data_IF_495995890610
#
_entry.id   IF_495995890610
#
_cell.length_a   1.000
_cell.length_b   1.000
_cell.length_c   1.000
_cell.angle_alpha   90.00
_cell.angle_beta   90.00
_cell.angle_gamma   90.00
#
_symmetry.space_group_name_H-M   'P 1'
#
loop_
_entity.id
_entity.type
_entity.pdbx_description
1 polymer ?
#
# COMPACT_ATOMS: atom_id res chain seq x y z
N UNK A 1 -18.20 -1.48 -6.40
CA UNK A 1 -16.81 -0.99 -5.28
C UNK A 1 -17.37 0.43 -5.51
N UNK A 2 -18.73 0.89 -4.81
CA UNK A 2 -19.16 2.25 -3.88
C UNK A 2 -18.44 2.39 -3.00
N UNK A 3 -18.75 1.17 -1.92
CA UNK A 3 -18.52 0.95 -0.01
C UNK A 3 -17.17 1.43 0.03
N UNK A 4 -15.79 1.63 -0.80
CA UNK A 4 -14.82 2.28 -0.35
C UNK A 4 -14.61 3.63 -1.28
N UNK A 5 -15.30 4.10 -2.11
CA UNK A 5 -15.54 5.63 -2.63
C UNK A 5 -15.63 6.76 -1.74
N UNK A 6 -14.55 7.58 -1.51
CA UNK A 6 -14.51 8.55 -0.68
C UNK A 6 -13.76 8.52 0.86
N UNK A 7 -13.34 7.05 1.02
CA UNK A 7 -13.08 6.54 2.22
C UNK A 7 -11.72 7.46 2.25
N UNK A 8 -10.97 8.13 1.67
CA UNK A 8 -9.54 8.18 1.12
C UNK A 8 -8.41 7.67 1.51
N UNK A 9 -8.50 6.24 0.34
CA UNK A 9 -7.80 4.69 1.24
C UNK A 9 -7.93 4.49 2.06
N UNK A 10 -9.25 4.53 3.03
CA UNK A 10 -9.48 4.22 4.46
C UNK A 10 -8.89 5.34 5.74
N UNK A 11 -7.64 6.34 4.90
CA UNK A 11 -7.53 7.41 6.27
C UNK A 11 -8.91 8.01 6.92
N UNK A 12 -10.09 8.27 6.28
CA UNK A 12 -11.27 8.93 6.35
C UNK A 12 -12.26 8.03 7.38
N UNK A 13 -12.20 6.57 7.03
CA UNK A 13 -13.22 5.85 7.73
C UNK A 13 -12.96 5.66 9.15
N UNK A 14 -14.49 5.49 8.75
CA UNK A 14 -14.79 4.99 10.62
C UNK A 14 -15.34 3.75 11.13
N UNK A 15 -15.51 3.07 12.17
CA UNK A 15 -15.98 1.72 12.75
C UNK A 15 -16.99 0.84 11.30
N UNK A 16 -18.16 1.58 11.16
CA UNK A 16 -19.23 1.41 10.01
C UNK A 16 -18.49 1.40 8.73
N UNK A 17 -17.37 2.24 8.42
CA UNK A 17 -16.84 2.54 7.01
C UNK A 17 -16.14 0.70 7.09
N UNK A 18 -15.52 0.25 7.63
CA UNK A 18 -14.52 -0.70 8.02
C UNK A 18 -15.57 -2.09 8.05
N UNK A 19 -17.13 -2.30 8.26
CA UNK A 19 -17.34 -3.26 8.44
C UNK A 19 -18.24 -3.35 7.10
N UNK A 20 -18.50 -1.95 7.35
CA UNK A 20 -18.80 -1.68 5.01
C UNK A 20 -18.21 -2.45 4.17
N UNK A 21 -17.04 -2.16 4.18
CA UNK A 21 -15.99 -2.53 3.51
C UNK A 21 -15.44 -3.81 3.77
N UNK A 22 -15.70 -4.56 4.87
CA UNK A 22 -15.34 -6.01 4.52
C UNK A 22 -16.50 -6.95 4.46
N UNK A 23 -17.72 -6.55 4.46
CA UNK A 23 -18.78 -6.77 4.12
C UNK A 23 -19.03 -7.02 2.51
N UNK A 24 -18.59 -6.09 1.98
CA UNK A 24 -18.36 -5.51 0.51
C UNK A 24 -17.20 -7.01 -0.08
N UNK A 25 -16.26 -6.38 0.62
CA UNK A 25 -14.82 -7.47 0.34
C UNK A 25 -15.43 -9.58 0.29
N UNK A 26 -16.39 -9.73 0.66
CA UNK A 26 -16.48 -10.84 1.65
C UNK A 26 -17.70 -11.39 0.78
N UNK A 27 -18.80 -10.66 0.01
CA UNK A 27 -19.02 -10.61 -0.79
C UNK A 27 -18.83 -10.91 -2.12
N UNK A 28 -17.72 -10.11 -2.71
CA UNK A 28 -16.47 -10.69 -3.63
C UNK A 28 -16.03 -11.47 -3.57
N UNK A 29 -15.53 -12.13 -2.47
CA UNK A 29 -15.04 -13.11 -2.50
C UNK A 29 -15.75 -14.11 -2.75
N UNK A 30 -16.88 -14.40 -2.09
CA UNK A 30 -18.13 -15.38 -2.42
C UNK A 30 -18.49 -15.38 -3.65
N UNK A 31 -18.72 -14.38 -4.07
CA UNK A 31 -19.17 -14.34 -5.79
C UNK A 31 -17.82 -14.74 -6.64
N UNK A 32 -16.49 -14.34 -6.53
CA UNK A 32 -15.58 -14.98 -7.48
C UNK A 32 -14.75 -16.31 -6.86
N UNK A 33 -15.11 -17.34 -5.70
CA UNK A 33 -14.61 -18.34 -5.90
C UNK A 33 -13.17 -18.65 -4.77
N UNK A 34 -12.58 -19.58 -5.23
CA UNK A 34 -11.29 -19.81 -4.57
C UNK A 34 -10.49 -19.92 -5.44
N UNK A 35 -9.60 -18.56 -5.10
CA UNK A 35 -8.38 -18.42 -6.27
C UNK A 35 -7.12 -19.10 -6.05
N UNK A 36 -6.58 -19.16 -7.52
CA UNK A 36 -5.70 -20.59 -7.43
C UNK A 36 -4.54 -19.47 -8.71
N UNK A 37 -3.76 -18.45 -8.16
CA UNK A 37 -2.28 -18.33 -8.54
C UNK A 37 -1.33 -19.10 -9.31
N UNK A 38 -1.35 -20.45 -9.03
CA UNK A 38 -0.57 -21.70 -9.88
C UNK A 38 -0.62 -21.40 -11.40
N UNK A 39 -2.13 -21.32 -11.79
CA UNK A 39 -2.33 -20.99 -13.03
C UNK A 39 -2.67 -19.26 -14.03
N UNK A 40 -3.04 -18.82 -12.60
CA UNK A 40 -3.25 -17.18 -12.88
C UNK A 40 -2.22 -15.99 -12.16
N UNK A 41 -0.81 -16.93 -12.35
CA UNK A 41 0.14 -15.46 -11.46
C UNK A 41 0.42 -14.29 -12.79
N UNK A 42 -0.03 -14.69 -13.81
CA UNK A 42 0.25 -13.23 -14.85
C UNK A 42 -0.99 -12.42 -15.21
N UNK A 43 -2.07 -13.09 -14.09
CA UNK A 43 -3.35 -11.53 -13.81
C UNK A 43 -2.72 -11.00 -12.51
N UNK A 44 -1.73 -10.86 -12.01
CA UNK A 44 -1.30 -10.07 -11.14
C UNK A 44 -0.19 -9.13 -11.91
N UNK A 45 0.24 -9.27 -12.80
CA UNK A 45 1.31 -8.78 -14.07
C UNK A 45 0.85 -7.18 -13.78
N UNK A 46 1.79 -5.97 -13.54
CA UNK A 46 1.60 -4.63 -14.29
C UNK A 46 1.37 -3.75 -12.88
N UNK A 47 0.25 -2.93 -12.90
CA UNK A 47 0.93 -1.40 -12.00
C UNK A 47 -0.85 -1.43 -11.34
N UNK A 48 -0.60 -1.80 -9.96
CA UNK A 48 -2.07 -1.77 -9.16
C UNK A 48 -2.34 -0.49 -7.91
N UNK A 49 -3.07 0.39 -8.05
CA UNK A 49 -3.56 0.70 -7.40
C UNK A 49 -4.33 1.18 -6.11
N UNK A 50 -3.56 1.30 -4.82
CA UNK A 50 -4.87 0.91 -3.47
C UNK A 50 -5.40 2.30 -3.38
N UNK A 51 -6.94 1.46 -3.55
CA UNK A 51 -7.93 2.43 -3.59
C UNK A 51 -8.72 2.11 -1.81
N UNK A 52 -8.25 1.17 -1.25
CA UNK A 52 -8.66 1.17 0.35
C UNK A 52 -7.96 0.52 0.72
N UNK A 53 -7.43 0.19 2.24
CA UNK A 53 -6.92 -0.14 3.72
C UNK A 53 -7.46 0.07 4.49
N UNK A 54 -7.31 -1.12 5.33
CA UNK A 54 -8.21 -1.04 6.96
C UNK A 54 -6.91 -1.02 7.75
N UNK A 55 -6.03 -1.13 7.31
CA UNK A 55 -4.59 -0.41 8.16
C UNK A 55 -4.38 0.83 8.08
N UNK A 56 -4.83 1.73 7.48
CA UNK A 56 -4.64 3.10 7.50
C UNK A 56 -6.12 3.73 8.40
N UNK A 57 -7.06 3.14 8.36
CA UNK A 57 -8.21 3.41 9.71
C UNK A 57 -7.30 3.31 11.03
N UNK A 58 -6.89 2.30 10.93
CA UNK A 58 -6.01 1.69 12.51
C UNK A 58 -5.53 2.94 13.62
N UNK A 59 -5.40 4.11 12.95
CA UNK A 59 -4.51 4.90 13.25
C UNK A 59 -2.61 5.01 14.17
N UNK A 60 -2.50 3.97 13.17
CA UNK A 60 -0.76 3.63 13.62
C UNK A 60 -0.12 4.36 12.50
N UNK A 61 -0.54 4.06 10.92
CA UNK A 61 0.19 4.32 9.59
C UNK A 61 0.23 5.53 9.53
N UNK A 62 -0.28 6.65 10.39
CA UNK A 62 0.33 8.34 10.20
C UNK A 62 -0.93 8.81 9.19
N UNK A 63 -2.09 8.14 9.57
CA UNK A 63 -3.30 9.07 9.03
C UNK A 63 -3.23 10.59 9.81
N UNK A 64 -3.65 11.72 8.61
CA UNK A 64 -3.12 12.91 8.96
C UNK A 64 -4.36 13.26 10.33
N UNK A 65 -4.60 13.62 11.43
CA UNK A 65 -5.42 14.18 11.85
C UNK A 65 -5.64 15.45 11.89
N UNK A 66 -6.56 15.80 11.45
CA UNK A 66 -7.06 17.38 11.06
C UNK A 66 -7.22 17.77 12.92
N UNK A 67 -5.93 18.81 13.09
CA UNK A 67 -6.17 19.65 14.00
C UNK A 67 -4.31 19.30 15.22
N UNK A 68 -3.75 20.18 15.49
CA UNK A 68 -2.61 20.21 15.98
C UNK A 68 -1.87 19.65 17.11
N UNK A 69 -1.04 19.00 16.98
CA UNK A 69 -0.11 18.26 18.25
C UNK A 69 1.25 19.17 18.11
N UNK A 70 1.32 19.99 19.16
CA UNK A 70 2.74 20.71 19.94
C UNK A 70 3.66 19.69 19.54
N UNK A 71 4.82 19.00 18.81
CA UNK A 71 5.72 18.43 18.88
C UNK A 71 6.35 17.84 17.69
N UNK A 72 5.77 18.19 16.57
CA UNK A 72 6.23 17.40 15.00
C UNK A 72 5.81 18.68 14.30
N UNK A 73 6.85 19.28 13.71
CA UNK A 73 6.59 20.42 12.94
C UNK A 73 6.32 20.90 11.41
N UNK A 74 6.04 19.62 10.61
CA UNK A 74 5.73 19.35 9.72
C UNK A 74 4.90 18.48 9.55
N UNK A 75 3.59 18.33 8.82
CA UNK A 75 2.49 17.40 8.43
C UNK A 75 3.28 16.40 7.51
N UNK A 76 3.57 15.47 7.10
CA UNK A 76 3.60 14.36 6.22
C UNK A 76 1.58 13.73 5.82
N UNK A 77 1.60 14.51 4.56
CA UNK A 77 0.34 13.96 3.53
C UNK A 77 0.88 12.49 3.26
N UNK A 78 -0.29 11.33 3.18
CA UNK A 78 -0.10 10.29 2.32
C UNK A 78 -0.25 10.67 0.69
N UNK A 79 0.15 10.49 -0.17
CA UNK A 79 -0.35 10.49 -1.26
C UNK A 79 -0.88 9.02 -2.24
N UNK A 80 -0.45 8.94 -3.52
CA UNK A 80 -0.89 7.70 -4.13
C UNK A 80 -0.44 6.33 -3.44
N UNK A 81 -0.92 5.46 -3.47
CA UNK A 81 -0.28 4.01 -3.20
C UNK A 81 -0.35 3.22 -4.04
N UNK A 82 0.65 3.05 -4.70
CA UNK A 82 0.76 1.67 -5.81
C UNK A 82 1.62 0.31 -5.31
N UNK A 83 1.04 -0.87 -6.36
CA UNK A 83 1.94 -1.87 -6.41
C UNK A 83 2.09 -2.54 -7.74
N UNK A 84 3.44 -1.72 -8.01
CA UNK A 84 3.83 -2.51 -9.34
C UNK A 84 4.62 -4.25 -8.86
N UNK A 85 4.11 -5.24 -9.63
CA UNK A 85 4.55 -6.32 -9.84
C UNK A 85 4.66 -6.83 -11.30
N UNK A 86 6.30 -7.74 -10.99
CA UNK A 86 6.43 -8.05 -12.20
C UNK A 86 7.10 -9.64 -12.09
N UNK A 87 6.06 -10.40 -12.77
CA UNK A 87 5.73 -11.62 -12.71
C UNK A 87 7.31 -12.59 -13.02
N UNK A 88 7.77 -11.97 -13.68
CA UNK A 88 9.30 -13.05 -14.28
C UNK A 88 10.43 -12.44 -14.31
N UNK A 89 10.54 -11.10 -13.42
CA UNK A 89 11.86 -10.71 -12.47
C UNK A 89 11.13 -11.09 -10.92
N UNK A 90 10.12 -11.66 -10.27
CA UNK A 90 9.45 -12.05 -9.23
C UNK A 90 9.44 -10.28 -8.56
N UNK A 91 9.48 -9.50 -9.17
CA UNK A 91 9.30 -7.76 -8.77
C UNK A 91 8.41 -7.24 -8.10
N UNK A 92 8.33 -7.02 -6.72
CA UNK A 92 6.49 -6.27 -6.26
C UNK A 92 7.51 -5.37 -5.17
N UNK A 93 7.27 -4.03 -5.56
CA UNK A 93 7.42 -3.20 -5.62
C UNK A 93 6.19 -1.90 -4.87
N UNK A 94 6.54 -1.53 -3.57
CA UNK A 94 5.49 -0.85 -2.82
C UNK A 94 5.94 0.29 -2.96
N UNK A 95 5.09 1.24 -4.26
CA UNK A 95 5.23 3.37 -4.39
C UNK A 95 4.20 3.88 -3.67
N UNK A 96 5.22 4.31 -3.02
CA UNK A 96 4.01 5.81 -2.06
C UNK A 96 4.83 6.80 -2.46
N UNK A 97 3.31 8.29 -2.97
CA UNK A 97 3.71 9.21 -3.07
C UNK A 97 3.36 9.95 -1.56
N UNK A 98 4.68 10.65 -1.44
CA UNK A 98 4.06 11.34 -0.17
C UNK A 98 4.68 12.88 -0.06
N UNK A 99 3.83 13.70 0.71
CA UNK A 99 4.21 15.30 0.53
C UNK A 99 4.28 15.79 1.79
N UNK A 100 5.46 15.93 1.68
CA UNK A 100 6.25 16.37 3.28
C UNK A 100 6.39 18.24 3.57
N UNK A 101 5.34 18.30 4.35
CA UNK A 101 5.42 19.72 4.74
C UNK A 101 6.40 20.40 5.37
N UNK A 102 6.58 21.78 5.21
CA UNK A 102 7.74 22.67 5.19
C UNK A 102 7.52 23.50 5.92
N UNK A 103 8.33 24.43 6.97
CA UNK A 103 8.53 25.89 7.66
C UNK A 103 7.92 27.20 6.23
N UNK A 104 7.18 27.68 6.76
CA UNK A 104 7.02 28.81 5.47
C UNK A 104 8.44 29.92 5.55
N UNK A 105 8.83 29.58 4.77
CA UNK A 105 8.08 30.25 3.44
C UNK A 105 8.60 29.05 2.27
N UNK A 106 9.21 28.21 2.55
CA UNK A 106 9.30 26.97 1.71
C UNK A 106 8.02 26.59 1.11
N UNK A 107 8.02 25.72 0.14
CA UNK A 107 6.79 24.91 -0.71
C UNK A 107 7.60 23.90 0.12
N UNK A 108 5.76 23.00 0.17
CA UNK A 108 5.80 21.52 0.27
C UNK A 108 6.93 20.48 -1.08
N UNK A 109 7.45 19.92 -0.04
CA UNK A 109 8.23 18.95 -1.14
C UNK A 109 7.44 17.40 -1.12
N UNK A 110 7.65 17.23 -2.13
CA UNK A 110 6.98 15.90 -2.91
C UNK A 110 7.90 14.92 -2.87
N UNK A 111 7.65 13.66 -2.93
CA UNK A 111 8.52 12.80 -2.61
C UNK A 111 8.07 11.20 -2.91
N UNK A 112 8.43 10.13 -3.59
CA UNK A 112 8.07 8.79 -4.33
C UNK A 112 9.16 8.18 -3.40
N UNK A 113 8.60 7.33 -2.48
CA UNK A 113 9.33 6.20 -1.62
C UNK A 113 9.02 4.78 -2.43
N UNK A 114 9.92 4.19 -2.77
CA UNK A 114 9.64 2.82 -3.49
C UNK A 114 10.14 1.54 -2.94
N UNK A 115 9.57 0.78 -2.12
CA UNK A 115 10.02 -0.31 -1.59
C UNK A 115 9.99 -1.76 -2.15
N UNK A 116 10.94 -2.02 -2.85
CA UNK A 116 11.35 -2.98 -3.81
C UNK A 116 11.83 -4.07 -2.67
N UNK A 117 11.01 -5.14 -3.16
CA UNK A 117 10.73 -6.41 -2.76
C UNK A 117 10.60 -7.35 -3.48
N UNK A 118 11.47 -8.78 -3.58
CA UNK A 118 11.24 -9.78 -4.55
C UNK A 118 9.63 -10.87 -3.87
N UNK A 119 8.97 -11.54 -4.40
CA UNK A 119 7.73 -12.26 -3.98
C UNK A 119 7.89 -13.43 -5.04
N UNK A 120 7.44 -14.62 -3.86
CA UNK A 120 7.29 -15.90 -3.97
C UNK A 120 5.74 -16.41 -3.85
N UNK A 121 5.40 -17.19 -4.65
CA UNK A 121 4.08 -18.09 -4.71
C UNK A 121 4.04 -19.25 -3.83
N UNK A 122 2.96 -19.42 -2.79
CA UNK A 122 2.84 -20.15 -1.38
C UNK A 122 1.71 -20.40 -1.44
N UNK A 123 1.94 -21.93 -1.90
CA UNK A 123 0.28 -22.47 -2.31
C UNK A 123 -0.18 -22.34 -3.01
N UNK A 124 -1.72 -21.91 -3.38
CA UNK A 124 -2.40 -21.56 -4.40
C UNK A 124 -2.81 -20.15 -4.36
N UNK A 125 -2.71 -19.50 -2.96
CA UNK A 125 -3.13 -17.62 -3.04
C UNK A 125 -2.48 -17.33 -2.06
N UNK A 126 -1.22 -17.29 -1.64
CA UNK A 126 -0.40 -16.68 -1.02
C UNK A 126 0.84 -15.81 -1.41
N UNK A 127 1.10 -14.75 -1.38
CA UNK A 127 2.03 -14.19 -1.35
C UNK A 127 3.09 -14.11 -0.16
N UNK A 128 4.32 -14.40 -0.35
CA UNK A 128 5.42 -13.76 -0.05
C UNK A 128 5.88 -13.02 -0.22
N UNK A 129 6.47 -11.65 0.44
CA UNK A 129 7.34 -10.75 -0.41
C UNK A 129 8.73 -10.37 0.52
N UNK A 130 9.71 -10.22 0.46
CA UNK A 130 10.74 -10.17 0.60
C UNK A 130 11.78 -9.22 0.46
N UNK A 131 11.66 -7.79 1.74
CA UNK A 131 12.22 -6.77 1.27
C UNK A 131 13.71 -6.83 0.54
N UNK A 132 14.21 -5.92 -0.70
CA UNK A 132 15.26 -6.03 -0.96
C UNK A 132 16.24 -4.45 -1.17
N UNK A 133 15.03 -3.21 -1.24
CA UNK A 133 15.78 -1.96 -0.94
C UNK A 133 14.69 -0.77 -0.84
N UNK A 134 14.94 -0.03 -0.03
CA UNK A 134 14.17 1.35 -0.17
C UNK A 134 14.88 2.48 -1.27
N UNK A 135 13.98 2.98 -1.99
CA UNK A 135 14.74 4.27 -2.88
C UNK A 135 13.61 5.04 -2.61
N UNK A 136 14.23 6.58 -2.39
CA UNK A 136 13.19 7.91 -2.45
C UNK A 136 13.85 8.88 -3.22
N UNK A 137 12.82 9.30 -4.15
CA UNK A 137 13.10 10.43 -5.25
C UNK A 137 12.09 11.18 -4.71
N UNK A 138 12.94 12.75 -4.97
CA UNK A 138 12.07 13.70 -4.89
C UNK A 138 11.59 14.01 -6.54
N UNK A 139 10.29 14.28 -6.05
CA UNK A 139 9.20 15.28 -7.69
C UNK A 139 9.04 16.51 -7.65
N UNK A 140 8.51 16.81 -8.92
CA UNK A 140 8.45 18.49 -8.60
C UNK A 140 9.82 18.86 -9.58
N UNK A 141 9.92 20.24 -8.62
CA UNK A 141 11.14 20.94 -8.71
C UNK A 141 12.22 20.30 -8.69
N UNK A 142 12.30 19.03 -7.71
CA UNK A 142 13.53 18.54 -7.03
C UNK A 142 13.50 17.08 -7.86
N UNK A 143 13.09 16.65 -9.28
CA UNK A 143 12.73 15.73 -9.91
C UNK A 143 14.65 15.00 -10.92
N UNK A 144 14.93 16.52 -10.29
CA UNK A 144 16.78 16.47 -11.21
C UNK A 144 17.47 15.66 -10.15
N UNK A 145 17.36 15.64 -8.47
CA UNK A 145 17.85 15.22 -7.45
C UNK A 145 18.16 13.52 -8.17
N UNK A 146 19.42 13.20 -8.23
CA UNK A 146 19.55 11.47 -7.85
C UNK A 146 18.71 11.15 -6.94
N UNK A 147 18.16 9.91 -7.22
CA UNK A 147 17.13 8.93 -6.18
C UNK A 147 18.38 8.45 -4.95
N UNK A 148 18.02 8.52 -4.26
CA UNK A 148 18.59 8.15 -2.61
C UNK A 148 17.96 6.56 -2.42
N UNK A 149 19.12 5.80 -2.70
CA UNK A 149 19.02 4.76 -2.11
C UNK A 149 19.09 4.07 -0.22
N UNK A 150 18.53 3.78 0.23
CA UNK A 150 18.22 3.51 1.40
C UNK A 150 18.64 2.20 2.19
N UNK A 151 19.30 1.75 2.67
CA UNK A 151 19.35 -0.26 3.11
C UNK A 151 18.48 -0.24 3.62
N UNK A 152 17.36 0.61 4.29
CA UNK A 152 16.37 0.03 5.51
C UNK A 152 15.44 1.22 5.05
N UNK A 153 14.28 0.25 5.39
CA UNK A 153 12.63 0.79 5.32
C UNK A 153 13.31 2.15 6.76
N UNK A 154 12.50 3.29 6.15
CA UNK A 154 12.17 4.48 7.21
C UNK A 154 11.74 4.28 8.09
N UNK A 155 11.75 4.34 9.10
CA UNK A 155 11.01 4.37 10.49
C UNK A 155 9.20 4.62 10.17
N UNK A 156 9.32 5.72 9.54
CA UNK A 156 7.94 5.98 9.74
C UNK A 156 6.93 5.17 8.62
N UNK A 157 7.84 4.33 7.53
CA UNK A 157 7.01 3.50 6.41
C UNK A 157 7.16 1.62 7.22
N UNK A 158 7.81 1.45 8.64
CA UNK A 158 8.39 0.59 8.99
C UNK A 158 6.98 -0.38 9.32
N UNK A 159 6.75 -1.46 9.16
CA UNK A 159 5.74 -1.96 9.42
C UNK A 159 5.73 -2.74 10.79
N UNK A 160 4.72 -2.42 11.83
CA UNK A 160 4.90 -2.11 13.39
C UNK A 160 5.29 -4.11 13.71
N UNK A 161 5.75 -4.76 13.08
CA UNK A 161 5.90 -6.62 13.21
C UNK A 161 7.65 -6.40 13.38
N UNK A 162 8.29 -6.75 14.22
CA UNK A 162 10.01 -7.23 14.60
C UNK A 162 10.38 -8.06 13.71
N UNK A 163 9.92 -8.98 12.15
CA UNK A 163 10.44 -9.56 11.19
C UNK A 163 11.06 -8.80 10.35
N UNK A 164 12.32 -8.62 10.32
CA UNK A 164 13.01 -7.64 9.56
C UNK A 164 13.09 -7.71 8.04
N UNK A 165 12.34 -7.57 7.07
CA UNK A 165 12.32 -7.51 5.64
C UNK A 165 11.55 -8.45 4.94
N UNK A 166 10.75 -9.09 5.76
CA UNK A 166 9.68 -10.53 5.28
C UNK A 166 7.97 -9.90 5.79
N UNK A 167 7.20 -10.27 4.41
CA UNK A 167 5.60 -9.88 4.79
C UNK A 167 4.96 -11.69 4.25
N UNK A 168 4.57 -11.68 4.36
CA UNK A 168 3.23 -12.41 3.71
C UNK A 168 1.70 -12.05 3.91
N UNK A 169 0.70 -11.98 2.18
CA UNK A 169 -0.63 -11.62 2.31
C UNK A 169 -1.10 -12.76 1.33
N UNK A 170 -2.21 -12.78 1.62
CA UNK A 170 -3.31 -13.83 0.91
C UNK A 170 -4.10 -12.78 -0.32
N UNK A 171 -4.26 -13.71 -1.75
CA UNK A 171 -4.98 -12.85 -2.65
C UNK A 171 -6.18 -13.96 -2.36
N UNK A 172 -7.69 -12.70 -1.70
CA UNK A 172 -8.87 -13.81 -1.93
C UNK A 172 -9.76 -13.44 -3.12
N UNK A 173 -9.61 -12.37 -3.42
CA UNK A 173 -9.75 -11.86 -4.75
C UNK A 173 -9.32 -11.41 -6.29
N UNK A 174 -9.65 -12.12 -7.22
CA UNK A 174 -8.58 -11.33 -8.54
C UNK A 174 -9.85 -11.33 -10.09
N UNK A 175 -9.87 -10.46 -10.63
CA UNK A 175 -10.37 -10.60 -11.96
C UNK A 175 -9.24 -9.68 -12.68
N UNK A 176 -9.40 -9.37 -13.20
CA UNK A 176 -9.51 -8.47 -14.87
C UNK A 176 -8.99 -6.94 -14.46
N UNK A 177 -9.45 -6.05 -13.51
CA UNK A 177 -9.34 -4.79 -13.24
C UNK A 177 -9.34 -4.93 -11.39
N UNK A 178 -9.47 -5.36 -10.45
CA UNK A 178 -9.37 -4.89 -9.06
C UNK A 178 -8.80 -6.55 -8.42
N UNK A 179 -8.39 -6.33 -7.36
CA UNK A 179 -7.60 -7.11 -6.73
C UNK A 179 -7.67 -7.08 -4.60
N UNK A 180 -8.21 -8.21 -4.10
CA UNK A 180 -8.72 -7.68 -2.50
C UNK A 180 -7.67 -8.61 -1.84
N UNK A 181 -7.04 -8.20 -0.90
CA UNK A 181 -5.72 -9.05 0.28
C UNK A 181 -6.08 -9.02 0.95
N UNK A 182 -5.62 -10.12 1.59
CA UNK A 182 -5.87 -10.28 3.39
C UNK A 182 -4.39 -10.45 3.81
N UNK A 183 -4.19 -9.24 4.84
CA UNK A 183 -2.51 -9.43 5.02
C UNK A 183 -2.42 -10.50 6.85
N UNK A 184 -1.25 -11.30 6.87
CA UNK A 184 -1.25 -11.74 8.18
C UNK A 184 -2.42 -11.41 9.58
N UNK A 185 -2.43 -9.95 9.62
CA UNK A 185 -3.42 -9.88 10.68
C UNK A 185 -4.67 -9.52 10.12
N UNK A 186 -4.93 -9.68 9.12
CA UNK A 186 -7.11 -9.64 8.58
C UNK A 186 -6.67 -8.51 7.84
N UNK A 187 -5.82 -7.57 7.84
CA UNK A 187 -5.58 -6.24 7.10
C UNK A 187 -6.41 -6.81 5.78
N UNK A 188 -7.76 -6.10 5.37
CA UNK A 188 -8.16 -5.83 4.05
C UNK A 188 -7.25 -4.92 3.21
N UNK A 189 -7.05 -4.66 1.88
CA UNK A 189 -6.38 -4.06 0.65
C UNK A 189 -7.26 -4.11 -0.24
N UNK A 190 -7.57 -3.11 -0.59
CA UNK A 190 -8.22 -3.42 -1.97
C UNK A 190 -7.45 -2.40 -3.24
N UNK A 191 -7.38 -3.11 -4.33
CA UNK A 191 -6.20 -2.62 -5.23
C UNK A 191 -7.23 -2.32 -6.87
N UNK A 192 -7.02 -1.62 -7.73
CA UNK A 192 -7.55 -1.59 -8.99
C UNK A 192 -6.22 -1.54 -10.16
N UNK A 193 -6.77 -1.88 -11.08
CA UNK A 193 -5.29 -1.99 -12.50
C UNK A 193 -5.13 -0.38 -12.57
N UNK A 194 -3.97 0.16 -13.00
CA UNK A 194 -3.97 1.60 -13.34
C UNK A 194 -2.79 1.53 -14.62
#
# INVERSE_FOLDING_TARGET
MSAVSGLNRGLAANEEDLQKADAAAKELESAGGLVDLSEDLDKLQGRWKLIYSSAFSSRTLGGSRPGPPIGRLLPITLGQVYQRIDILSKDFDNIVDLQLGTPWPVPPVEVTATLAHKFELIGSSKIKIVFDKTTVKATGNLSQLPPLEVPRIPDALRPPTNNTGTGDFEITYLDSDTRVTRGDRGELRVFVIS
#
